data_IF_413550909390
#
_entry.id   IF_413550909390
#
_cell.length_a   1.000
_cell.length_b   1.000
_cell.length_c   1.000
_cell.angle_alpha   90.00
_cell.angle_beta   90.00
_cell.angle_gamma   90.00
#
_symmetry.space_group_name_H-M   'P 1'
#
loop_
_entity.id
_entity.type
_entity.pdbx_description
1 polymer ?
#
# COMPACT_ATOMS: atom_id res chain seq x y z
N UNK A 1 4.92 -25.80 -9.21
CA UNK A 1 4.44 -24.42 -8.89
C UNK A 1 5.65 -23.24 -8.18
N UNK A 2 5.82 -23.93 -6.87
CA UNK A 2 6.65 -23.41 -5.86
C UNK A 2 7.97 -23.84 -5.95
N UNK A 3 8.32 -24.73 -6.87
CA UNK A 3 9.90 -25.27 -6.58
C UNK A 3 11.06 -24.46 -7.24
N UNK A 4 10.87 -23.49 -8.00
CA UNK A 4 11.87 -22.91 -8.67
C UNK A 4 12.81 -21.63 -7.22
N UNK A 5 13.83 -21.18 -7.50
CA UNK A 5 14.99 -20.57 -6.11
C UNK A 5 14.15 -19.53 -6.09
N UNK A 6 13.18 -18.98 -7.31
CA UNK A 6 13.04 -17.13 -7.20
C UNK A 6 11.80 -17.24 -7.03
N UNK A 7 10.37 -18.61 -6.83
CA UNK A 7 8.99 -18.48 -7.12
C UNK A 7 8.68 -18.26 -5.28
N UNK A 8 9.47 -19.05 -4.58
CA UNK A 8 9.28 -18.50 -2.84
C UNK A 8 9.48 -17.08 -2.37
N UNK A 9 10.36 -16.28 -2.86
CA UNK A 9 10.90 -14.76 -2.71
C UNK A 9 9.94 -14.01 -3.31
N UNK A 10 9.00 -14.40 -4.25
CA UNK A 10 8.16 -13.99 -5.28
C UNK A 10 6.84 -13.68 -4.77
N UNK A 11 6.66 -15.04 -4.09
CA UNK A 11 5.54 -14.70 -3.16
C UNK A 11 5.63 -14.52 -1.95
N UNK A 12 6.42 -14.36 -1.43
CA UNK A 12 6.99 -13.62 0.08
C UNK A 12 6.56 -12.24 -0.38
N UNK A 13 7.41 -11.84 -1.15
CA UNK A 13 7.27 -10.20 -1.54
C UNK A 13 5.92 -9.73 -1.96
N UNK A 14 5.03 -10.66 -2.44
CA UNK A 14 3.80 -10.60 -3.25
C UNK A 14 2.77 -10.44 -2.12
N UNK A 15 2.99 -11.03 -1.24
CA UNK A 15 2.25 -10.99 0.13
C UNK A 15 2.54 -10.43 1.04
N UNK A 16 3.92 -9.50 1.10
CA UNK A 16 4.39 -8.59 1.96
C UNK A 16 4.06 -7.11 1.46
N UNK A 17 4.04 -7.12 0.24
CA UNK A 17 3.03 -5.70 -0.49
C UNK A 17 2.09 -5.73 -0.41
N UNK A 18 1.32 -6.42 -0.10
CA UNK A 18 -0.35 -6.49 -0.12
C UNK A 18 -0.60 -6.39 1.30
N UNK A 19 0.12 -7.25 2.28
CA UNK A 19 -0.80 -7.18 3.72
C UNK A 19 -1.10 -6.03 4.76
N UNK A 20 0.03 -4.88 4.74
CA UNK A 20 -0.85 -3.54 5.47
C UNK A 20 -1.87 -3.09 4.62
N UNK A 21 -2.13 -2.61 3.03
CA UNK A 21 -3.25 -2.45 2.13
C UNK A 21 -4.47 -2.83 2.88
N UNK A 22 -4.45 -4.24 2.57
CA UNK A 22 -5.41 -5.13 3.17
C UNK A 22 -5.93 -4.92 4.53
N UNK A 23 -4.80 -4.80 5.49
CA UNK A 23 -5.23 -4.96 7.27
C UNK A 23 -5.58 -3.20 7.26
N UNK A 24 -5.08 -2.10 6.72
CA UNK A 24 -5.53 -0.97 7.08
C UNK A 24 -6.78 -0.43 7.03
N UNK A 25 -7.96 -0.45 6.63
CA UNK A 25 -9.45 -0.69 6.62
C UNK A 25 -9.78 -1.00 7.85
N UNK A 26 -9.60 -2.39 8.67
CA UNK A 26 -9.87 -2.87 9.73
C UNK A 26 -8.89 -1.92 11.06
N UNK A 27 -7.55 -1.77 10.71
CA UNK A 27 -6.85 -1.25 11.57
C UNK A 27 -7.01 0.36 12.23
N UNK A 28 -7.69 1.10 11.00
CA UNK A 28 -8.17 2.49 10.96
C UNK A 28 -9.23 2.68 11.52
N UNK A 29 -10.67 1.62 11.21
CA UNK A 29 -11.64 1.38 11.86
C UNK A 29 -11.81 1.47 13.73
N UNK A 30 -10.77 0.26 13.78
CA UNK A 30 -10.46 -0.05 15.47
C UNK A 30 -9.54 1.10 16.18
N UNK A 31 -8.74 1.51 15.50
CA UNK A 31 -8.65 2.95 15.57
C UNK A 31 -8.96 4.30 16.46
N UNK A 32 -9.97 4.38 15.09
CA UNK A 32 -11.15 5.68 15.65
C UNK A 32 -12.16 4.87 16.04
N UNK A 33 -12.57 3.43 16.84
CA UNK A 33 -13.43 3.45 17.91
C UNK A 33 -12.67 3.43 18.84
N UNK A 34 -11.51 2.94 19.03
CA UNK A 34 -10.87 2.95 20.50
C UNK A 34 -10.29 4.55 20.85
N UNK A 35 -10.13 5.22 20.00
CA UNK A 35 -9.88 7.05 20.08
C UNK A 35 -11.21 7.85 20.20
N UNK A 36 -12.34 7.31 19.45
CA UNK A 36 -13.47 9.03 19.28
C UNK A 36 -14.92 7.77 19.22
N UNK A 37 -15.19 7.22 18.23
CA UNK A 37 -16.40 6.61 17.60
C UNK A 37 -15.61 5.64 16.42
N UNK A 38 -16.91 4.82 15.76
CA UNK A 38 -16.69 3.82 14.83
C UNK A 38 -16.89 4.96 13.25
N UNK A 39 -17.97 5.94 13.47
CA UNK A 39 -18.05 6.78 12.55
C UNK A 39 -16.97 7.30 12.39
N UNK A 40 -15.84 8.02 13.21
CA UNK A 40 -14.46 8.36 13.13
C UNK A 40 -13.28 7.10 12.65
N UNK A 41 -13.52 5.96 12.88
CA UNK A 41 -12.89 5.01 12.14
C UNK A 41 -13.26 4.78 10.53
N UNK A 42 -14.23 4.72 10.50
CA UNK A 42 -14.80 4.74 8.89
C UNK A 42 -14.46 5.93 8.20
N UNK A 43 -14.37 7.38 8.88
CA UNK A 43 -13.81 8.21 7.74
C UNK A 43 -12.27 8.38 7.88
N UNK A 44 -11.58 7.39 8.92
CA UNK A 44 -10.04 7.19 8.30
C UNK A 44 -9.71 5.79 7.30
N UNK A 45 -11.00 4.96 7.40
CA UNK A 45 -10.53 4.20 6.09
C UNK A 45 -10.86 4.76 5.38
N UNK A 46 -12.14 5.58 4.80
CA UNK A 46 -12.39 6.34 3.42
C UNK A 46 -11.07 7.10 3.17
N UNK A 47 -10.59 7.96 3.89
CA UNK A 47 -9.57 8.42 3.82
C UNK A 47 -8.02 7.96 3.01
N UNK A 48 -7.77 6.54 3.50
CA UNK A 48 -7.11 5.93 3.33
C UNK A 48 -7.02 5.69 1.60
N UNK A 49 -8.79 4.97 1.71
CA UNK A 49 -8.96 4.56 0.43
C UNK A 49 -9.16 5.48 -0.80
N UNK A 50 -9.56 6.66 -0.41
CA UNK A 50 -9.54 7.85 -1.60
C UNK A 50 -8.16 8.59 -1.73
N UNK A 51 -7.16 8.02 -0.63
CA UNK A 51 -5.27 8.67 -0.55
C UNK A 51 -4.50 7.17 -1.65
N UNK A 52 -5.26 5.89 -2.07
CA UNK A 52 -5.01 5.10 -2.45
C UNK A 52 -5.87 5.30 -3.76
N UNK A 53 -6.19 5.26 -4.36
CA UNK A 53 -7.75 5.73 -5.33
C UNK A 53 -6.52 7.07 -6.37
N UNK A 54 -6.42 8.35 -5.31
CA UNK A 54 -5.91 9.46 -5.91
C UNK A 54 -3.88 9.13 -5.96
N UNK A 55 -3.60 8.43 -5.01
CA UNK A 55 -1.78 8.21 -5.66
C UNK A 55 -1.81 7.00 -6.56
N UNK A 56 -2.18 6.44 -7.04
CA UNK A 56 -2.83 5.05 -7.89
C UNK A 56 -2.05 5.46 -9.23
N UNK A 57 -2.55 6.52 -9.94
CA UNK A 57 -2.04 7.16 -11.28
C UNK A 57 -0.54 7.83 -11.31
N UNK A 58 -0.46 8.63 -10.14
CA UNK A 58 0.90 9.20 -9.70
C UNK A 58 2.18 8.41 -9.57
N UNK A 59 1.65 7.47 -8.76
CA UNK A 59 2.70 6.73 -8.41
C UNK A 59 3.00 5.02 -9.91
N UNK A 60 2.42 5.13 -10.11
CA UNK A 60 1.84 4.20 -11.32
C UNK A 60 3.40 4.87 -12.11
N UNK A 61 2.96 5.90 -12.94
CA UNK A 61 4.04 6.53 -14.01
C UNK A 61 5.00 6.83 -13.05
N UNK A 62 5.34 7.18 -11.40
CA UNK A 62 6.83 6.91 -10.92
C UNK A 62 7.20 5.46 -11.16
N UNK A 63 6.55 4.66 -11.28
CA UNK A 63 7.18 3.39 -11.34
C UNK A 63 7.30 2.76 -12.73
N UNK A 64 6.62 3.39 -14.02
CA UNK A 64 7.08 3.44 -15.20
C UNK A 64 8.30 4.21 -15.28
N UNK A 65 8.72 5.34 -14.89
CA UNK A 65 9.41 6.00 -15.52
C UNK A 65 10.82 6.19 -14.71
N UNK A 66 10.79 5.23 -13.36
CA UNK A 66 11.94 5.22 -12.48
C UNK A 66 12.34 3.74 -12.56
N UNK A 67 13.61 3.51 -12.19
CA UNK A 67 14.03 1.84 -11.38
C UNK A 67 12.97 1.77 -10.45
N UNK A 68 12.57 0.43 -10.86
CA UNK A 68 11.40 -0.30 -10.06
C UNK A 68 11.62 -0.32 -8.48
N UNK A 69 12.27 -0.85 -7.82
CA UNK A 69 13.20 -1.51 -6.57
C UNK A 69 13.19 -0.44 -6.07
N UNK A 70 13.71 0.98 -6.80
CA UNK A 70 14.10 2.38 -5.95
C UNK A 70 12.89 2.64 -5.24
N UNK A 71 11.66 2.88 -6.24
CA UNK A 71 10.55 3.57 -5.80
C UNK A 71 9.46 2.70 -4.78
N UNK A 72 9.90 1.28 -5.08
CA UNK A 72 9.17 0.37 -4.34
C UNK A 72 9.60 0.34 -2.48
N UNK A 73 10.83 0.61 -2.91
CA UNK A 73 11.66 0.55 -1.41
C UNK A 73 11.09 2.41 -0.63
N UNK A 74 11.30 3.11 -1.71
CA UNK A 74 10.85 5.01 -1.09
C UNK A 74 9.05 4.55 -0.69
N UNK A 75 8.35 3.87 -0.98
CA UNK A 75 6.78 3.78 -1.51
C UNK A 75 6.42 3.14 -0.56
N UNK A 76 7.37 1.85 0.47
CA UNK A 76 7.01 1.23 1.49
C UNK A 76 7.84 1.91 2.70
N UNK A 77 8.56 2.70 2.38
CA UNK A 77 9.37 3.19 3.67
C UNK A 77 8.27 4.42 3.91
N UNK A 78 7.81 5.17 3.08
CA UNK A 78 6.72 6.16 3.19
C UNK A 78 5.14 5.89 3.99
N UNK A 79 5.08 4.52 3.06
CA UNK A 79 3.93 3.79 4.04
C UNK A 79 3.91 3.53 5.66
N UNK A 80 5.30 2.71 5.54
CA UNK A 80 5.34 2.64 7.24
C UNK A 80 5.73 3.47 8.18
N UNK A 81 6.25 4.68 7.59
CA UNK A 81 6.22 5.63 7.99
C UNK A 81 4.90 6.49 8.81
N UNK A 82 4.56 7.05 7.32
CA UNK A 82 2.74 6.88 7.53
C UNK A 82 1.85 6.29 8.97
N UNK A 83 1.68 4.83 8.41
CA UNK A 83 1.37 4.21 9.60
C UNK A 83 2.03 3.99 10.90
N UNK A 84 3.31 4.53 11.30
CA UNK A 84 4.25 4.61 12.41
C UNK A 84 3.48 5.90 13.22
N UNK A 85 3.58 7.05 12.55
CA UNK A 85 2.88 8.28 12.80
C UNK A 85 1.61 8.27 13.18
N UNK A 86 0.51 7.70 11.99
CA UNK A 86 -0.78 7.34 12.90
C UNK A 86 -0.94 6.20 14.25
N UNK A 87 0.16 5.47 14.16
CA UNK A 87 -0.29 4.69 15.57
C UNK A 87 0.44 5.48 16.76
N UNK A 88 1.83 6.61 16.91
CA UNK A 88 2.32 7.40 17.36
C UNK A 88 1.35 7.93 18.36
N UNK A 89 0.49 8.71 16.84
CA UNK A 89 -0.29 10.08 17.02
C UNK A 89 -1.62 9.77 17.60
N UNK A 90 -1.90 8.43 17.80
CA UNK A 90 -3.39 7.85 18.09
C UNK A 90 -4.12 8.40 18.98
N UNK A 91 -3.52 8.70 20.19
CA UNK A 91 -4.13 9.51 21.26
C UNK A 91 -3.72 10.78 21.52
N UNK A 92 -3.07 11.48 20.79
CA UNK A 92 -2.87 13.20 20.72
C UNK A 92 -3.34 14.12 19.87
N UNK A 93 -3.51 13.15 18.43
CA UNK A 93 -3.92 14.23 17.31
C UNK A 93 -5.43 14.26 16.97
N UNK A 94 -5.69 15.43 16.77
CA UNK A 94 -7.57 15.26 16.73
C UNK A 94 -7.46 14.28 15.06
N UNK A 95 -8.91 13.86 14.66
CA UNK A 95 -9.42 13.46 13.44
C UNK A 95 -8.97 13.79 12.56
N UNK A 96 -8.91 14.99 11.96
CA UNK A 96 -8.37 15.33 10.68
C UNK A 96 -6.84 15.14 10.23
N UNK A 97 -5.94 15.49 11.71
CA UNK A 97 -4.92 14.70 11.04
C UNK A 97 -4.53 13.38 10.95
N UNK A 98 -5.18 12.57 11.48
CA UNK A 98 -5.37 11.51 11.64
C UNK A 98 -6.02 10.89 9.86
N UNK A 99 -6.84 11.30 9.77
CA UNK A 99 -7.34 11.55 8.38
C UNK A 99 -6.39 11.96 7.39
N UNK A 100 -5.73 13.02 7.33
CA UNK A 100 -4.45 13.05 6.24
C UNK A 100 -3.04 12.07 6.41
N UNK A 101 -3.12 11.68 7.60
CA UNK A 101 -2.13 10.07 7.63
C UNK A 101 -2.59 9.51 7.28
N UNK A 102 -3.91 8.57 7.35
CA UNK A 102 -4.48 7.83 6.68
C UNK A 102 -4.39 8.16 5.05
N UNK A 103 -4.62 9.31 4.34
CA UNK A 103 -4.62 9.13 2.91
C UNK A 103 -2.94 9.09 2.10
N UNK A 104 -2.04 9.72 3.25
CA UNK A 104 -0.57 9.72 2.81
C UNK A 104 -0.39 7.98 2.71
N UNK A 105 -0.99 7.63 3.73
CA UNK A 105 -0.94 6.05 4.23
C UNK A 105 -1.17 5.49 3.08
N UNK A 106 -2.64 5.63 2.34
CA UNK A 106 -3.26 4.58 0.97
C UNK A 106 -2.40 5.17 0.04
N UNK A 107 -1.81 6.86 -0.28
CA UNK A 107 -1.59 7.03 -1.14
C UNK A 107 0.33 6.72 -1.60
N UNK A 108 0.78 6.29 -0.38
CA UNK A 108 2.19 5.79 -0.69
C UNK A 108 2.66 5.02 -1.78
N UNK A 109 1.47 3.70 -1.25
CA UNK A 109 1.64 2.31 -1.60
C UNK A 109 0.88 2.10 -3.10
N UNK A 110 0.09 2.95 -3.74
CA UNK A 110 -1.18 2.71 -4.31
C UNK A 110 -0.81 1.91 -5.36
N UNK A 111 0.52 2.28 -5.93
CA UNK A 111 1.17 1.61 -6.77
C UNK A 111 2.05 0.38 -7.26
N UNK A 112 2.06 -0.01 -5.72
CA UNK A 112 2.90 -1.16 -6.19
C UNK A 112 2.33 -2.79 -6.25
N UNK A 113 0.78 -3.17 -5.68
CA UNK A 113 0.96 -4.09 -5.93
C UNK A 113 0.53 -4.28 -8.00
N UNK A 114 0.45 -3.19 -8.23
CA UNK A 114 0.62 -2.98 -9.91
C UNK A 114 1.78 -3.27 -10.36
N UNK A 115 3.00 -2.27 -10.45
CA UNK A 115 4.02 -2.50 -10.42
C UNK A 115 4.57 -3.89 -10.29
N UNK A 116 4.20 -4.79 -9.53
CA UNK A 116 4.75 -6.10 -8.92
C UNK A 116 4.44 -6.68 -10.44
N UNK A 117 3.24 -6.82 -10.36
CA UNK A 117 2.33 -7.61 -11.76
C UNK A 117 3.54 -7.09 -13.24
N UNK A 118 3.64 -5.67 -13.56
CA UNK A 118 4.29 -5.74 -14.69
C UNK A 118 5.78 -6.08 -14.52
N UNK A 119 6.57 -5.95 -13.28
CA UNK A 119 8.03 -6.84 -13.05
C UNK A 119 7.41 -8.47 -13.39
N UNK A 120 6.66 -8.89 -13.07
CA UNK A 120 6.18 -10.32 -13.14
C UNK A 120 5.61 -10.40 -14.80
N UNK A 121 5.23 -9.58 -15.74
CA UNK A 121 4.86 -9.88 -16.77
C UNK A 121 6.18 -9.57 -17.99
N UNK A 122 7.23 -9.09 -17.53
CA UNK A 122 8.35 -8.02 -18.05
C UNK A 122 9.35 -9.44 -17.78
N UNK A 123 9.77 -10.17 -16.68
CA UNK A 123 10.58 -11.08 -16.50
C UNK A 123 10.27 -12.64 -17.31
N UNK A 124 8.78 -12.63 -17.33
CA UNK A 124 7.92 -13.95 -17.85
C UNK A 124 8.54 -13.98 -19.20
N UNK A 125 9.00 -14.91 -20.07
CA UNK A 125 9.19 -15.62 -21.09
C UNK A 125 8.40 -15.57 -21.83
N UNK A 126 8.12 -14.65 -23.07
CA UNK A 126 7.05 -14.43 -24.33
C UNK A 126 6.09 -15.54 -24.43
N UNK A 127 6.60 -17.16 -24.80
CA UNK A 127 6.09 -18.24 -25.19
C UNK A 127 4.75 -18.44 -23.60
N UNK A 128 4.86 -18.21 -22.62
CA UNK A 128 4.28 -18.24 -21.40
C UNK A 128 3.34 -17.22 -20.92
N UNK A 129 3.38 -15.89 -21.85
CA UNK A 129 2.12 -14.83 -21.94
C UNK A 129 1.08 -15.51 -22.21
N UNK A 130 -0.01 -15.47 -21.46
CA UNK A 130 -1.00 -15.67 -22.33
C UNK A 130 -1.62 -14.77 -23.06
N UNK A 131 -1.40 -14.79 -24.82
CA UNK A 131 -1.64 -13.76 -25.36
C UNK A 131 -3.54 -13.52 -25.44
N UNK A 132 -4.11 -12.60 -25.41
CA UNK A 132 -5.29 -12.13 -25.47
C UNK A 132 -5.49 -11.89 -26.57
#
# INVERSE_FOLDING_TARGET
VLTGAGNRTWYIAAALVRAPVVMAPLALVLLGHATSSFAAGGLLAAAHALGEAAGAPLMGRRFDTRPFVGQLRLALLLEAAAFAALAALASTAPIPVLALLAALAGAAAAGAPGGLRAQLAATVAPHLRRTA
#
